data_IF_006697481916
#
_entry.id   IF_006697481916
#
_cell.length_a   1.000
_cell.length_b   1.000
_cell.length_c   1.000
_cell.angle_alpha   90.00
_cell.angle_beta   90.00
_cell.angle_gamma   90.00
#
_symmetry.space_group_name_H-M   'P 1'
#
loop_
_entity.id
_entity.type
_entity.pdbx_description
1 polymer ?
#
# COMPACT_ATOMS: atom_id res chain seq x y z
N UNK A 1 -23.35 30.66 -16.36
CA UNK A 1 -23.62 29.19 -15.72
C UNK A 1 -24.06 29.41 -14.20
N UNK A 2 -23.61 29.82 -13.32
CA UNK A 2 -24.20 29.59 -11.91
C UNK A 2 -25.61 30.00 -11.80
N UNK A 3 -26.04 31.46 -12.10
CA UNK A 3 -27.12 31.27 -12.43
C UNK A 3 -27.94 30.80 -12.79
N UNK A 4 -28.14 29.67 -14.34
CA UNK A 4 -29.12 28.88 -14.84
C UNK A 4 -28.77 27.51 -14.07
N UNK A 5 -27.56 26.94 -13.35
CA UNK A 5 -27.69 25.82 -12.60
C UNK A 5 -28.48 25.87 -11.63
N UNK A 6 -28.83 26.75 -10.70
CA UNK A 6 -29.46 27.16 -9.66
C UNK A 6 -31.33 27.10 -9.78
N UNK A 7 -31.42 27.52 -11.40
CA UNK A 7 -33.01 27.50 -11.78
C UNK A 7 -33.38 25.79 -12.24
N UNK A 8 -32.36 25.35 -12.43
CA UNK A 8 -32.41 23.91 -13.38
C UNK A 8 -32.61 23.00 -12.63
N UNK A 9 -31.45 23.07 -11.87
CA UNK A 9 -31.28 21.55 -10.50
C UNK A 9 -32.36 21.89 -9.29
N UNK A 10 -33.32 21.41 -9.46
CA UNK A 10 -34.51 21.87 -8.31
C UNK A 10 -34.36 20.21 -7.68
N UNK A 11 -33.47 20.65 -6.72
CA UNK A 11 -33.50 19.39 -5.51
C UNK A 11 -32.23 18.53 -5.61
N UNK A 12 -31.45 18.26 -4.28
CA UNK A 12 -29.87 17.51 -3.93
C UNK A 12 -28.46 18.49 -4.93
N UNK A 13 -28.47 19.64 -4.03
CA UNK A 13 -27.26 20.12 -4.19
C UNK A 13 -26.32 19.26 -3.75
N UNK A 14 -25.98 18.78 -2.80
CA UNK A 14 -24.86 17.46 -2.65
C UNK A 14 -24.19 17.19 -3.81
N UNK A 15 -24.87 16.55 -4.86
CA UNK A 15 -24.66 15.92 -6.05
C UNK A 15 -24.03 17.05 -6.97
N UNK A 16 -24.71 18.39 -7.24
CA UNK A 16 -24.76 19.32 -8.40
C UNK A 16 -23.43 20.60 -7.91
N UNK A 17 -23.54 20.42 -6.41
CA UNK A 17 -22.13 21.36 -5.95
C UNK A 17 -20.67 21.26 -6.40
N UNK A 18 -20.17 19.81 -6.57
CA UNK A 18 -18.58 19.51 -7.02
C UNK A 18 -18.63 19.49 -8.00
N UNK A 19 -19.74 19.43 -9.14
CA UNK A 19 -19.49 19.98 -10.25
C UNK A 19 -19.86 21.43 -11.18
N UNK A 20 -20.76 22.07 -10.13
CA UNK A 20 -20.45 23.42 -10.34
C UNK A 20 -19.20 24.38 -9.95
N UNK A 21 -18.86 23.79 -8.92
CA UNK A 21 -17.33 24.43 -8.15
C UNK A 21 -16.30 23.75 -9.27
N UNK A 22 -16.37 22.39 -9.93
CA UNK A 22 -15.35 22.24 -10.68
C UNK A 22 -15.62 22.89 -12.18
N UNK A 23 -16.79 23.65 -12.73
CA UNK A 23 -17.06 24.20 -13.80
C UNK A 23 -16.64 25.68 -13.90
N UNK A 24 -16.86 26.08 -12.62
CA UNK A 24 -15.99 27.10 -12.25
C UNK A 24 -14.44 27.41 -12.40
N UNK A 25 -13.87 26.54 -11.70
CA UNK A 25 -12.75 26.42 -11.49
C UNK A 25 -11.85 26.45 -12.75
N UNK A 26 -12.57 25.36 -13.60
CA UNK A 26 -11.81 25.54 -15.22
C UNK A 26 -12.57 26.30 -15.86
N UNK A 27 -13.40 27.13 -15.78
CA UNK A 27 -13.97 28.54 -16.29
C UNK A 27 -12.94 29.40 -16.69
N UNK A 28 -12.55 29.94 -17.95
CA UNK A 28 -11.50 30.58 -18.65
C UNK A 28 -11.45 32.30 -18.19
N UNK A 29 -10.73 32.94 -17.23
CA UNK A 29 -11.22 34.02 -16.56
C UNK A 29 -10.08 34.94 -17.53
N UNK A 30 -11.11 35.73 -18.60
CA UNK A 30 -10.65 36.66 -19.48
C UNK A 30 -9.55 37.78 -18.69
N UNK A 31 -9.45 38.19 -17.43
CA UNK A 31 -8.89 39.08 -16.77
C UNK A 31 -7.41 38.68 -16.34
N UNK A 32 -7.45 37.26 -16.10
CA UNK A 32 -6.22 36.33 -15.58
C UNK A 32 -5.72 35.66 -16.84
N UNK A 33 -6.05 35.64 -18.11
CA UNK A 33 -5.92 34.82 -19.62
C UNK A 33 -6.26 33.21 -19.53
N UNK A 34 -6.27 32.58 -18.20
CA UNK A 34 -6.55 31.38 -17.83
C UNK A 34 -7.39 31.13 -16.90
N UNK A 35 -7.74 29.59 -16.98
CA UNK A 35 -8.48 29.19 -15.76
C UNK A 35 -7.97 29.38 -14.11
N UNK A 36 -9.24 29.51 -13.41
CA UNK A 36 -8.50 29.59 -11.87
C UNK A 36 -7.16 28.76 -11.56
N UNK A 37 -8.34 27.15 -11.81
CA UNK A 37 -7.29 25.98 -11.33
C UNK A 37 -5.82 26.13 -12.41
N UNK A 38 -5.75 26.55 -13.39
CA UNK A 38 -4.43 26.52 -14.41
C UNK A 38 -3.23 26.74 -13.35
N UNK A 39 -3.82 28.58 -13.16
CA UNK A 39 -3.29 29.41 -12.29
C UNK A 39 -2.89 28.54 -10.67
N UNK A 40 -3.21 28.21 -10.06
CA UNK A 40 -3.17 27.54 -8.87
C UNK A 40 -2.27 26.02 -8.77
N UNK A 41 -2.24 25.38 -10.05
CA UNK A 41 -1.58 24.06 -9.82
C UNK A 41 -0.76 24.15 -11.21
N UNK A 42 -0.53 24.85 -12.03
CA UNK A 42 0.22 25.38 -13.41
C UNK A 42 -0.38 23.69 -14.24
N UNK A 43 -1.61 22.98 -13.97
CA UNK A 43 -1.70 21.94 -14.88
C UNK A 43 -3.26 22.05 -15.29
N UNK A 44 -3.77 21.66 -16.22
CA UNK A 44 -5.09 22.03 -16.59
C UNK A 44 -6.30 20.80 -15.65
N UNK A 45 -7.34 21.08 -15.27
CA UNK A 45 -8.02 20.56 -14.70
C UNK A 45 -8.42 19.21 -15.45
N UNK A 46 -8.66 17.84 -14.69
CA UNK A 46 -8.86 16.62 -14.98
C UNK A 46 -10.29 16.56 -15.05
N UNK A 47 -11.35 16.24 -16.11
CA UNK A 47 -12.16 16.28 -16.52
C UNK A 47 -12.90 15.08 -15.37
N UNK A 48 -14.04 14.76 -14.60
CA UNK A 48 -15.01 13.78 -14.11
C UNK A 48 -14.62 12.58 -14.58
N UNK A 49 -14.93 12.10 -16.16
CA UNK A 49 -14.87 11.36 -16.44
C UNK A 49 -13.15 10.86 -16.32
N UNK A 50 -11.87 11.73 -16.72
CA UNK A 50 -10.89 11.31 -16.06
C UNK A 50 -10.42 10.95 -14.80
N UNK A 51 -10.75 11.64 -14.04
CA UNK A 51 -10.77 11.29 -12.68
C UNK A 51 -11.35 9.93 -11.85
N UNK A 52 -12.83 9.11 -12.85
CA UNK A 52 -13.65 8.21 -12.31
C UNK A 52 -12.36 6.79 -13.55
N UNK A 53 -12.15 7.15 -14.50
CA UNK A 53 -11.19 6.35 -15.32
C UNK A 53 -10.14 6.08 -14.40
N UNK A 54 -9.28 7.02 -13.82
CA UNK A 54 -7.71 7.07 -13.44
C UNK A 54 -8.39 5.85 -11.78
N UNK A 55 -9.12 6.17 -11.35
CA UNK A 55 -9.36 5.51 -10.22
C UNK A 55 -10.03 4.23 -10.16
N UNK A 56 -10.67 3.98 -11.51
CA UNK A 56 -11.18 2.46 -11.55
C UNK A 56 -9.70 2.03 -12.36
N UNK A 57 -8.85 2.49 -13.29
CA UNK A 57 -7.65 1.69 -13.29
C UNK A 57 -7.09 1.27 -12.07
N UNK A 58 -6.96 2.60 -10.76
CA UNK A 58 -6.32 2.22 -9.53
C UNK A 58 -7.08 1.12 -9.04
N UNK A 59 -7.95 1.16 -9.19
CA UNK A 59 -8.46 -0.14 -8.97
C UNK A 59 -8.54 -1.50 -9.43
N UNK A 60 -8.61 -1.95 -10.34
CA UNK A 60 -7.84 -2.48 -11.33
C UNK A 60 -6.69 -3.21 -10.53
N UNK A 61 -5.31 -2.28 -10.70
CA UNK A 61 -3.90 -2.21 -10.49
C UNK A 61 -4.04 -2.65 -8.85
N UNK A 62 -4.97 -2.24 -8.50
CA UNK A 62 -5.16 -2.51 -6.47
C UNK A 62 -5.55 -4.51 -6.38
N UNK A 63 -6.48 -4.57 -7.39
CA UNK A 63 -7.49 -6.02 -7.06
C UNK A 63 -6.50 -6.49 -7.89
N UNK A 64 -5.20 -6.26 -9.02
CA UNK A 64 -4.45 -7.47 -9.56
C UNK A 64 -3.33 -7.90 -8.73
N UNK A 65 -2.82 -7.24 -7.66
CA UNK A 65 -1.72 -7.09 -6.99
C UNK A 65 -2.41 -7.96 -5.77
N UNK A 66 -3.32 -7.49 -5.23
CA UNK A 66 -4.38 -8.34 -3.93
C UNK A 66 -4.22 -9.70 -4.73
N UNK A 67 -4.83 -9.90 -5.83
CA UNK A 67 -4.96 -11.43 -6.37
C UNK A 67 -3.03 -12.05 -6.58
N UNK A 68 -2.59 -11.25 -7.39
CA UNK A 68 -1.46 -11.60 -6.28
C UNK A 68 -0.82 -12.09 -5.78
N UNK A 69 -0.80 -11.42 -4.14
CA UNK A 69 -0.97 -11.44 -3.21
C UNK A 69 -1.08 -12.75 -2.41
N UNK A 70 -2.72 -12.83 -2.58
CA UNK A 70 -4.03 -14.01 -2.43
C UNK A 70 -2.68 -15.46 -2.73
N UNK A 71 -2.71 -15.30 -4.28
CA UNK A 71 -1.43 -16.78 -5.14
C UNK A 71 -0.87 -16.91 -4.32
N UNK A 72 0.43 -16.29 -3.66
CA UNK A 72 0.95 -16.11 -3.23
C UNK A 72 1.93 -16.61 -1.96
N UNK A 73 0.61 -15.76 -1.32
CA UNK A 73 0.50 -16.63 0.58
C UNK A 73 -0.33 -18.00 0.59
N UNK A 74 -1.05 -18.29 -0.67
CA UNK A 74 -1.44 -19.85 -1.10
C UNK A 74 -0.32 -20.62 -1.58
N UNK A 75 0.26 -20.37 -2.12
CA UNK A 75 1.02 -21.09 -2.08
C UNK A 75 2.55 -21.58 -1.41
N UNK A 76 2.89 -20.82 -1.15
CA UNK A 76 3.66 -20.28 0.02
C UNK A 76 3.39 -21.18 1.15
N UNK A 77 1.91 -21.12 1.80
CA UNK A 77 1.28 -21.76 2.71
C UNK A 77 1.41 -23.33 2.57
N UNK A 78 1.11 -23.69 1.24
CA UNK A 78 1.40 -25.04 0.86
C UNK A 78 2.64 -26.09 1.04
N UNK A 79 3.96 -24.94 0.85
CA UNK A 79 4.97 -25.29 0.74
C UNK A 79 5.46 -25.61 2.47
N UNK A 80 4.24 -25.63 3.58
CA UNK A 80 4.74 -25.48 5.06
C UNK A 80 5.74 -25.10 5.78
N UNK A 81 5.83 -23.53 5.55
CA UNK A 81 7.09 -22.78 5.77
C UNK A 81 7.28 -22.99 7.55
N UNK A 82 8.18 -23.00 8.20
CA UNK A 82 8.35 -22.80 9.59
C UNK A 82 7.71 -21.71 10.01
N UNK A 83 6.65 -21.77 11.59
CA UNK A 83 6.89 -20.59 12.58
C UNK A 83 7.60 -20.27 13.24
N UNK A 84 7.84 -19.41 13.70
CA UNK A 84 8.29 -18.76 14.82
C UNK A 84 7.84 -17.82 15.90
N UNK A 85 7.38 -18.80 17.02
CA UNK A 85 7.34 -18.24 18.24
C UNK A 85 8.14 -17.09 19.49
N UNK A 86 9.12 -17.22 18.90
CA UNK A 86 10.11 -16.49 19.86
C UNK A 86 10.18 -17.08 21.28
N UNK A 87 9.82 -17.69 22.23
CA UNK A 87 9.43 -18.37 23.21
C UNK A 87 9.95 -19.27 23.67
N UNK A 88 9.86 -20.48 22.70
CA UNK A 88 10.17 -22.30 22.89
C UNK A 88 11.74 -22.23 22.80
N UNK A 89 12.11 -23.14 23.80
CA UNK A 89 13.74 -23.17 23.97
C UNK A 89 14.08 -23.89 23.03
N UNK A 90 13.74 -24.01 22.58
CA UNK A 90 14.29 -25.14 21.31
C UNK A 90 13.88 -24.55 19.86
N UNK A 91 13.23 -23.24 19.79
CA UNK A 91 13.01 -22.72 18.50
C UNK A 91 14.61 -22.04 18.04
N UNK A 92 14.74 -22.27 17.23
CA UNK A 92 16.57 -21.33 16.52
C UNK A 92 15.61 -20.64 15.70
N UNK A 93 15.96 -19.53 16.08
CA UNK A 93 15.73 -18.35 14.86
C UNK A 93 16.46 -18.20 13.26
N UNK A 94 17.78 -19.06 13.75
CA UNK A 94 18.91 -18.78 11.98
C UNK A 94 18.25 -20.01 11.33
N UNK A 95 17.84 -20.93 11.87
CA UNK A 95 17.25 -22.11 11.51
C UNK A 95 15.82 -21.83 10.73
N UNK A 96 15.16 -21.04 11.21
CA UNK A 96 13.81 -20.10 10.55
C UNK A 96 14.20 -19.49 9.74
N UNK A 97 15.10 -18.87 9.72
CA UNK A 97 15.22 -17.84 8.37
C UNK A 97 15.94 -18.72 7.38
N UNK A 98 16.37 -19.33 7.88
CA UNK A 98 16.94 -20.34 6.31
C UNK A 98 16.21 -21.34 5.70
N UNK A 99 15.18 -21.72 6.74
CA UNK A 99 14.23 -22.23 6.26
C UNK A 99 13.14 -22.17 5.21
N UNK A 100 13.19 -20.51 6.02
CA UNK A 100 11.72 -19.72 4.97
C UNK A 100 12.54 -18.60 4.04
N UNK A 101 13.70 -18.81 3.84
CA UNK A 101 14.48 -18.46 2.82
C UNK A 101 14.82 -19.44 1.43
N UNK A 102 14.74 -20.64 2.01
CA UNK A 102 14.79 -21.63 1.32
C UNK A 102 13.44 -21.56 -0.12
N UNK A 103 12.56 -21.80 0.90
CA UNK A 103 11.28 -21.59 0.13
C UNK A 103 10.53 -20.47 -0.67
N UNK A 104 11.24 -18.85 -0.26
CA UNK A 104 10.80 -18.20 -0.63
C UNK A 104 11.63 -18.01 -1.92
N UNK A 105 12.83 -18.52 -2.07
CA UNK A 105 14.22 -18.50 -3.10
C UNK A 105 13.50 -19.41 -3.98
N UNK A 106 13.09 -20.80 -3.91
CA UNK A 106 12.29 -21.38 -4.89
C UNK A 106 11.09 -20.74 -5.61
N UNK A 107 10.07 -19.85 -4.74
CA UNK A 107 9.35 -19.35 -5.71
C UNK A 107 9.43 -18.22 -6.01
N UNK A 108 11.08 -18.15 -6.59
CA UNK A 108 11.40 -16.32 -7.35
C UNK A 108 10.71 -15.71 -7.03
N UNK A 109 10.54 -14.85 -5.50
CA UNK A 109 10.04 -13.75 -5.13
C UNK A 109 10.98 -12.37 -4.90
N UNK A 110 10.61 -11.40 -5.16
CA UNK A 110 11.31 -9.95 -4.75
C UNK A 110 11.34 -9.88 -3.40
N UNK A 111 12.75 -9.37 -3.03
CA UNK A 111 13.23 -8.89 -1.52
C UNK A 111 12.02 -8.69 -0.51
N UNK A 112 11.39 -7.75 -1.12
CA UNK A 112 10.37 -7.33 -0.43
C UNK A 112 9.34 -8.16 -0.04
N UNK A 113 8.88 -8.99 -1.24
CA UNK A 113 8.03 -9.84 -0.69
C UNK A 113 8.27 -11.04 0.29
N UNK A 114 9.41 -11.53 -0.11
CA UNK A 114 10.51 -12.31 0.78
C UNK A 114 10.04 -12.24 2.46
N UNK A 115 9.75 -10.60 2.49
CA UNK A 115 10.07 -10.24 4.11
C UNK A 115 8.87 -10.54 4.72
N UNK A 116 7.86 -9.85 3.90
CA UNK A 116 6.30 -10.20 3.56
C UNK A 116 5.86 -11.68 4.14
N UNK A 117 6.50 -12.46 3.47
CA UNK A 117 6.00 -13.86 4.05
C UNK A 117 6.77 -14.67 5.02
N UNK A 118 8.08 -14.02 5.62
CA UNK A 118 8.48 -14.33 6.70
C UNK A 118 7.47 -14.11 7.91
N UNK A 119 7.21 -12.65 8.02
CA UNK A 119 6.87 -11.52 9.04
C UNK A 119 5.31 -12.67 8.79
N UNK A 120 4.76 -12.87 7.88
CA UNK A 120 3.84 -13.93 8.14
C UNK A 120 3.29 -15.35 8.70
N UNK A 121 4.55 -15.31 9.08
CA UNK A 121 4.91 -16.78 9.69
C UNK A 121 5.61 -16.83 11.62
N UNK A 122 5.69 -15.28 11.61
CA UNK A 122 5.93 -15.11 13.04
C UNK A 122 4.33 -14.68 13.92
N UNK A 123 4.87 -15.94 15.44
CA UNK A 123 3.45 -15.69 15.56
C UNK A 123 3.25 -15.26 17.47
N UNK A 124 2.96 -14.67 17.69
CA UNK A 124 2.87 -14.49 18.99
C UNK A 124 3.51 -13.21 19.07
N UNK A 125 4.51 -13.79 20.56
CA UNK A 125 5.41 -12.42 20.59
C UNK A 125 6.59 -11.53 19.80
N UNK A 126 6.93 -12.43 18.55
CA UNK A 126 7.34 -12.15 17.01
C UNK A 126 6.41 -11.70 16.28
N UNK A 127 5.77 -11.74 16.42
CA UNK A 127 4.32 -11.20 15.52
C UNK A 127 3.97 -9.52 15.94
N UNK A 128 3.79 -9.39 17.43
CA UNK A 128 3.92 -8.10 18.33
C UNK A 128 4.98 -7.06 18.15
N UNK A 129 6.32 -7.89 18.27
CA UNK A 129 7.40 -7.29 17.71
C UNK A 129 7.74 -6.31 16.00
N UNK A 130 7.29 -7.32 15.40
CA UNK A 130 7.20 -7.28 13.78
C UNK A 130 6.37 -5.76 13.65
N UNK A 131 5.25 -6.35 14.28
CA UNK A 131 4.16 -4.90 14.03
C UNK A 131 4.89 -3.52 14.49
N UNK A 132 5.87 -3.49 15.81
CA UNK A 132 5.95 -2.90 16.11
C UNK A 132 7.50 -2.03 15.71
N UNK A 133 8.46 -3.05 15.01
CA UNK A 133 8.91 -2.50 13.78
C UNK A 133 9.28 -2.33 12.81
N UNK A 134 7.89 -2.69 12.38
CA UNK A 134 7.05 -1.82 11.37
C UNK A 134 6.75 -0.70 11.09
N UNK A 135 6.39 -0.22 12.52
CA UNK A 135 5.55 1.13 12.53
C UNK A 135 6.50 2.58 12.99
N UNK A 136 7.84 1.91 13.57
CA UNK A 136 8.74 2.72 13.89
C UNK A 136 9.68 3.06 12.36
N UNK A 137 9.45 2.31 11.38
CA UNK A 137 10.20 2.70 10.31
C UNK A 137 9.48 3.96 9.43
N UNK A 138 10.71 5.29 9.78
CA UNK A 138 10.86 6.41 8.95
C UNK A 138 9.98 6.37 7.69
N UNK A 139 9.19 6.83 6.83
CA UNK A 139 8.22 6.79 6.49
C UNK A 139 9.25 7.13 5.07
N UNK A 140 10.66 7.13 4.91
CA UNK A 140 11.33 7.25 3.71
C UNK A 140 12.63 6.44 3.66
N UNK A 141 12.62 4.82 4.65
CA UNK A 141 13.12 3.71 4.39
C UNK A 141 12.93 3.08 3.32
N UNK A 142 12.22 3.13 2.71
CA UNK A 142 11.62 2.59 1.42
C UNK A 142 10.98 1.04 1.81
N UNK A 143 10.78 0.48 1.22
CA UNK A 143 10.41 -1.21 1.25
C UNK A 143 10.85 -1.92 2.60
N UNK A 144 10.23 -2.96 2.57
CA UNK A 144 10.73 -4.63 3.88
C UNK A 144 11.93 -5.10 2.94
N UNK A 145 13.21 -4.57 3.20
CA UNK A 145 14.13 -5.46 2.42
C UNK A 145 14.61 -6.47 3.66
N UNK A 146 14.88 -7.86 2.93
CA UNK A 146 14.88 -8.37 3.64
C UNK A 146 16.13 -8.57 4.49
N UNK A 147 17.45 -8.46 4.24
CA UNK A 147 18.59 -8.41 5.11
C UNK A 147 17.73 -7.43 6.16
N UNK A 148 17.53 -6.49 5.99
CA UNK A 148 17.40 -5.71 7.36
C UNK A 148 16.25 -6.39 8.00
N UNK A 149 15.38 -7.30 7.57
CA UNK A 149 14.71 -8.31 8.28
C UNK A 149 15.59 -9.13 8.97
N UNK A 150 16.23 -9.90 8.57
CA UNK A 150 17.12 -10.65 8.76
C UNK A 150 18.32 -10.34 10.10
N UNK A 151 18.75 -9.45 9.84
CA UNK A 151 19.80 -8.95 11.05
C UNK A 151 19.24 -8.22 11.97
N UNK A 152 17.74 -7.81 12.18
CA UNK A 152 17.19 -7.14 13.39
C UNK A 152 16.80 -8.48 14.00
N UNK A 153 16.10 -9.27 13.43
CA UNK A 153 15.38 -10.65 13.79
C UNK A 153 16.09 -11.36 14.56
N UNK A 154 17.42 -11.83 13.88
CA UNK A 154 18.51 -12.29 14.36
C UNK A 154 18.96 -11.49 15.70
N UNK A 155 19.37 -10.49 15.61
CA UNK A 155 19.93 -9.39 16.58
C UNK A 155 18.80 -9.59 18.35
N UNK A 156 17.58 -9.98 17.92
CA UNK A 156 16.59 -9.68 19.01
C UNK A 156 16.66 -10.95 19.48
N UNK A 157 16.50 -12.06 18.72
CA UNK A 157 16.09 -13.88 18.92
C UNK A 157 17.14 -14.35 19.18
N UNK A 158 18.39 -13.71 18.52
CA UNK A 158 19.59 -15.67 18.86
C UNK A 158 20.32 -14.65 20.16
N UNK A 159 20.74 -12.95 20.23
CA UNK A 159 21.69 -12.78 21.07
C UNK A 159 21.20 -12.74 22.88
N UNK A 160 19.46 -12.60 22.68
CA UNK A 160 18.91 -12.01 23.81
C UNK A 160 18.55 -13.79 24.39
N UNK A 161 18.85 -14.82 24.23
CA UNK A 161 18.74 -16.35 24.41
C UNK A 161 19.77 -16.76 25.46
#
# INVERSE_FOLDING_TARGET
>A
MLRACVIDFKGNWDYHLPLIEFAYNNSYNLNIGMAAFEVLYGRRCRSPIELAQASREANYLVNQNVGIAVERIRDFTRMIPPKFHGFKVYEDPQKFIDEVYKIVGIMGLLMIEKSELAAYQLKGVTEVWFDKWKGDRVIDMGPLHWEKLKGFFLTIYFFFK
#
